data_IF_016180498017
#
_entry.id   IF_016180498017
#
_cell.length_a   1.000
_cell.length_b   1.000
_cell.length_c   1.000
_cell.angle_alpha   90.00
_cell.angle_beta   90.00
_cell.angle_gamma   90.00
#
_symmetry.space_group_name_H-M   'P 1'
#
loop_
_entity.id
_entity.type
_entity.pdbx_description
1 polymer ?
#
# COMPACT_ATOMS: atom_id res chain seq x y z
N UNK A 1 16.63 -2.42 -11.63
CA UNK A 1 14.68 -2.01 -11.27
C UNK A 1 14.64 -1.84 -9.88
N UNK A 2 14.89 -0.10 -9.90
CA UNK A 2 14.85 -0.09 -8.15
C UNK A 2 13.29 -0.04 -8.00
N UNK A 3 13.04 -0.95 -6.49
CA UNK A 3 12.02 -1.09 -6.12
C UNK A 3 10.65 0.05 -5.83
N UNK A 4 11.04 1.42 -5.64
CA UNK A 4 10.45 2.12 -5.54
C UNK A 4 9.68 3.01 -6.58
N UNK A 5 9.36 2.21 -7.55
CA UNK A 5 8.49 2.48 -8.87
C UNK A 5 6.88 2.33 -8.84
N UNK A 6 6.87 1.82 -8.39
CA UNK A 6 5.00 0.95 -7.64
C UNK A 6 4.67 2.71 -7.10
N UNK A 7 5.13 2.80 -6.12
CA UNK A 7 4.44 4.17 -4.83
C UNK A 7 4.41 5.45 -5.57
N UNK A 8 5.28 5.49 -7.02
CA UNK A 8 4.45 7.05 -7.33
C UNK A 8 3.06 7.22 -8.03
N UNK A 9 3.03 6.11 -7.78
CA UNK A 9 1.20 6.57 -8.32
C UNK A 9 0.46 6.75 -7.15
N UNK A 10 0.64 6.96 -5.98
CA UNK A 10 0.11 7.21 -4.55
C UNK A 10 0.13 8.31 -4.36
N UNK A 11 -0.75 9.22 -4.06
CA UNK A 11 -0.48 10.69 -2.85
C UNK A 11 0.88 10.26 -2.12
N UNK A 12 1.15 11.08 -1.06
CA UNK A 12 2.01 11.34 -0.07
C UNK A 12 1.23 11.54 1.14
N UNK A 13 -0.33 11.43 0.96
CA UNK A 13 -0.90 11.08 2.00
C UNK A 13 -1.53 9.94 2.31
N UNK A 14 -1.51 9.29 1.02
CA UNK A 14 -1.63 7.84 0.96
C UNK A 14 -0.73 6.63 1.46
N UNK A 15 0.90 7.46 1.13
CA UNK A 15 2.15 6.55 1.51
C UNK A 15 2.03 7.00 2.94
N UNK A 16 1.71 8.01 3.86
CA UNK A 16 1.84 7.93 4.73
C UNK A 16 0.85 7.17 5.54
N UNK A 17 -0.33 7.12 5.41
CA UNK A 17 -1.17 6.78 5.86
C UNK A 17 -1.08 4.80 5.79
N UNK A 18 -0.40 4.36 4.52
CA UNK A 18 0.30 3.19 4.60
C UNK A 18 1.21 2.77 5.46
N UNK A 19 2.21 3.85 6.15
CA UNK A 19 3.53 3.40 6.62
C UNK A 19 2.74 3.55 8.08
N UNK A 20 1.80 4.10 8.55
CA UNK A 20 1.21 4.44 9.87
C UNK A 20 0.68 3.10 10.41
N UNK A 21 0.01 2.50 9.06
CA UNK A 21 -1.01 1.20 9.50
C UNK A 21 -0.11 -0.33 9.58
N UNK A 22 1.60 0.05 8.68
CA UNK A 22 2.05 -1.07 8.86
C UNK A 22 3.38 -1.05 10.27
N UNK A 23 3.28 0.38 10.53
CA UNK A 23 3.97 0.31 12.21
C UNK A 23 3.06 -0.62 13.26
N UNK A 24 1.37 0.32 12.88
CA UNK A 24 0.73 -0.50 13.70
C UNK A 24 0.60 -2.00 13.88
N UNK A 25 0.80 -2.28 12.71
CA UNK A 25 0.59 -4.09 12.25
C UNK A 25 1.68 -4.74 13.00
N UNK A 26 3.18 -4.10 12.94
CA UNK A 26 4.27 -4.34 13.34
C UNK A 26 4.35 -4.38 14.97
N UNK A 27 3.57 -3.27 15.27
CA UNK A 27 3.43 -3.35 16.94
C UNK A 27 1.83 -4.26 17.47
N UNK A 28 1.35 -4.85 16.71
CA UNK A 28 0.18 -5.93 17.20
C UNK A 28 0.57 -7.46 16.56
N UNK A 29 1.88 -7.38 16.33
CA UNK A 29 2.69 -8.88 15.87
C UNK A 29 1.99 -9.13 14.62
N UNK A 30 1.14 -8.57 13.86
CA UNK A 30 0.23 -9.02 12.57
C UNK A 30 0.76 -8.07 11.38
N UNK A 31 0.83 -9.43 10.54
CA UNK A 31 1.09 -9.03 8.93
C UNK A 31 0.09 -8.01 7.96
N UNK A 32 0.33 -7.15 7.89
CA UNK A 32 -0.51 -6.24 6.81
C UNK A 32 -0.38 -6.03 5.62
N UNK A 33 -1.08 -6.77 4.55
CA UNK A 33 -0.96 -6.70 3.10
C UNK A 33 -1.65 -5.38 2.67
N UNK A 34 -1.67 -5.21 1.26
CA UNK A 34 -2.22 -4.38 0.28
C UNK A 34 -2.75 -5.56 -0.89
N UNK A 35 -4.30 -5.61 -0.75
CA UNK A 35 -4.70 -6.86 -1.72
C UNK A 35 -5.85 -5.57 -2.75
N UNK A 36 -6.31 -7.11 -4.00
CA UNK A 36 -7.65 -6.37 -4.72
C UNK A 36 -7.28 -5.55 -5.60
N UNK A 37 -7.93 -4.28 -6.20
CA UNK A 37 -7.60 -3.82 -7.71
C UNK A 37 -6.48 -2.74 -7.32
N UNK A 38 -5.76 -2.21 -6.32
CA UNK A 38 -5.38 -1.52 -5.94
C UNK A 38 -3.80 -1.83 -6.05
N UNK A 39 -3.17 -3.32 -6.08
CA UNK A 39 -2.38 -4.23 -6.58
C UNK A 39 -1.85 -3.83 -8.14
N UNK A 40 -3.16 -4.40 -9.12
CA UNK A 40 -3.04 -4.24 -10.20
C UNK A 40 -2.68 -2.93 -10.43
N UNK A 41 -3.47 -2.33 -9.69
CA UNK A 41 -3.21 -1.07 -10.64
C UNK A 41 -2.11 -0.06 -10.61
N UNK A 42 -1.60 -0.42 -9.29
CA UNK A 42 0.12 0.36 -9.32
C UNK A 42 0.84 -0.58 -10.45
N UNK A 43 0.54 -1.44 -10.80
CA UNK A 43 1.67 -2.18 -11.28
C UNK A 43 0.97 -1.97 -13.17
N UNK A 44 0.17 -1.86 -12.78
CA UNK A 44 -0.12 -0.98 -14.42
C UNK A 44 -0.18 0.54 -14.33
N UNK A 45 0.62 1.09 -13.72
CA UNK A 45 0.87 2.61 -12.95
C UNK A 45 -0.47 3.22 -13.51
N UNK A 46 -1.55 2.60 -12.97
CA UNK A 46 -2.68 3.83 -12.99
C UNK A 46 -3.06 4.74 -11.78
N UNK A 47 -3.43 5.50 -11.71
CA UNK A 47 -4.22 5.88 -10.29
C UNK A 47 -5.15 5.00 -9.53
N UNK A 48 -5.44 4.72 -8.64
CA UNK A 48 -6.53 4.26 -8.42
C UNK A 48 -6.88 4.59 -6.52
N UNK A 49 -8.17 4.94 -6.37
CA UNK A 49 -8.61 5.80 -5.33
C UNK A 49 -8.55 4.93 -4.38
N UNK A 50 -8.66 3.84 -4.19
CA UNK A 50 -9.24 2.76 -3.36
C UNK A 50 -7.80 1.97 -2.81
N UNK A 51 -8.06 1.84 -1.35
CA UNK A 51 -7.10 0.87 -0.88
C UNK A 51 -7.50 0.11 0.11
N UNK A 52 -7.63 -1.31 -0.36
CA UNK A 52 -8.03 -2.75 0.15
C UNK A 52 -6.87 -3.39 0.64
N UNK A 53 -7.32 -3.49 1.86
CA UNK A 53 -6.19 -4.11 2.79
C UNK A 53 -6.21 -5.30 3.35
N UNK A 54 -5.50 -6.34 3.88
CA UNK A 54 -5.92 -7.73 4.94
C UNK A 54 -5.10 -7.77 6.25
N UNK A 55 -4.79 -8.54 7.04
CA UNK A 55 -4.19 -9.00 7.96
C UNK A 55 -4.38 -10.23 8.20
N UNK A 56 -2.82 -11.24 8.29
CA UNK A 56 -3.08 -12.54 8.85
C UNK A 56 -2.88 -12.18 10.95
#
# INVERSE_FOLDING_TARGET
>A
MTERSLLNCLSQKRLSLLRELGNLADEGGVSLYLVGGVVRDLLLKRENLDLDLTVE
#
